data_IF_648585342856
#
_entry.id   IF_648585342856
#
_cell.length_a   1.000
_cell.length_b   1.000
_cell.length_c   1.000
_cell.angle_alpha   90.00
_cell.angle_beta   90.00
_cell.angle_gamma   90.00
#
_symmetry.space_group_name_H-M   'P 1'
#
loop_
_entity.id
_entity.type
_entity.pdbx_description
1 polymer ?
#
# COMPACT_ATOMS: atom_id res chain seq x y z
N UNK A 1 2.62 -16.60 -29.04
CA UNK A 1 2.02 -17.08 -28.03
C UNK A 1 2.65 -16.61 -26.51
N UNK A 2 2.00 -15.63 -26.07
CA UNK A 2 2.50 -15.44 -25.05
C UNK A 2 2.53 -16.13 -23.50
N UNK A 3 3.48 -16.68 -23.03
CA UNK A 3 3.71 -17.54 -21.86
C UNK A 3 3.09 -16.89 -20.57
N UNK A 4 2.73 -17.25 -19.70
CA UNK A 4 1.94 -16.84 -18.58
C UNK A 4 2.72 -16.82 -17.63
N UNK A 5 2.78 -15.96 -16.84
CA UNK A 5 4.01 -15.29 -15.54
C UNK A 5 4.54 -16.71 -14.71
N UNK A 6 3.19 -17.36 -14.24
CA UNK A 6 3.73 -18.15 -13.71
C UNK A 6 4.49 -19.39 -14.22
N UNK A 7 4.06 -19.35 -15.56
CA UNK A 7 4.81 -20.41 -16.24
C UNK A 7 6.34 -20.14 -16.02
N UNK A 8 6.64 -19.05 -16.17
CA UNK A 8 7.86 -18.87 -16.80
C UNK A 8 8.48 -18.42 -15.48
N UNK A 9 8.16 -18.31 -14.16
CA UNK A 9 8.43 -18.47 -13.12
C UNK A 9 8.53 -19.56 -12.54
N UNK A 10 8.13 -20.55 -13.38
CA UNK A 10 8.26 -21.84 -13.03
C UNK A 10 9.26 -22.63 -13.41
N UNK A 11 10.03 -21.94 -15.29
CA UNK A 11 10.79 -22.41 -16.03
C UNK A 11 12.10 -22.05 -15.22
N UNK A 12 12.11 -20.79 -14.78
CA UNK A 12 12.93 -20.16 -14.16
C UNK A 12 13.90 -20.46 -12.48
N UNK A 13 13.04 -21.78 -12.01
CA UNK A 13 13.47 -22.48 -10.73
C UNK A 13 13.24 -21.47 -9.87
N UNK A 14 12.23 -20.50 -9.90
CA UNK A 14 12.14 -19.39 -8.69
C UNK A 14 11.76 -20.96 -7.70
N UNK A 15 12.75 -20.73 -6.60
CA UNK A 15 12.32 -21.91 -5.62
C UNK A 15 11.55 -21.09 -4.64
N UNK A 16 10.38 -21.82 -4.45
CA UNK A 16 9.92 -21.33 -2.76
C UNK A 16 9.84 -22.16 -2.08
N UNK A 17 10.51 -23.54 -2.42
CA UNK A 17 9.49 -24.20 -1.61
C UNK A 17 11.10 -24.98 -0.77
N UNK A 18 11.86 -25.57 -1.29
CA UNK A 18 13.08 -26.29 -1.09
C UNK A 18 14.04 -25.56 -0.16
N UNK A 19 14.65 -24.30 -0.33
CA UNK A 19 15.45 -23.71 0.67
C UNK A 19 14.40 -22.85 1.61
N UNK A 20 14.70 -22.54 2.77
CA UNK A 20 14.55 -21.62 3.32
C UNK A 20 15.24 -19.99 3.26
N UNK A 21 14.71 -19.32 2.11
CA UNK A 21 15.78 -18.41 1.77
C UNK A 21 15.11 -17.38 2.74
N UNK A 22 15.53 -16.40 2.89
CA UNK A 22 15.60 -14.77 4.08
C UNK A 22 14.17 -14.31 2.82
N UNK A 23 13.75 -13.26 3.67
CA UNK A 23 12.56 -11.96 2.55
C UNK A 23 13.53 -11.34 1.68
N UNK A 24 14.64 -10.76 2.08
CA UNK A 24 15.49 -10.15 0.87
C UNK A 24 15.93 -11.30 -0.23
N UNK A 25 16.39 -12.58 0.23
CA UNK A 25 16.30 -13.50 -0.92
C UNK A 25 15.43 -13.94 -1.77
N UNK A 26 14.37 -13.63 -1.22
CA UNK A 26 12.87 -13.99 -2.40
C UNK A 26 12.60 -12.11 -2.74
N UNK A 27 12.62 -11.46 -2.42
CA UNK A 27 12.59 -10.30 -2.93
C UNK A 27 13.35 -9.69 -4.15
N UNK A 28 14.98 -10.20 -4.27
CA UNK A 28 16.13 -10.19 -4.92
C UNK A 28 15.82 -11.40 -6.08
N UNK A 29 15.22 -12.27 -5.84
CA UNK A 29 14.88 -13.37 -6.60
C UNK A 29 13.34 -12.48 -7.87
N UNK A 30 12.54 -12.19 -7.48
CA UNK A 30 11.61 -11.56 -7.96
C UNK A 30 12.29 -10.15 -8.57
N UNK A 31 13.05 -9.33 -8.63
CA UNK A 31 13.78 -8.40 -9.17
C UNK A 31 14.43 -8.75 -10.15
N UNK A 32 15.22 -9.83 -10.11
CA UNK A 32 16.02 -10.03 -11.04
C UNK A 32 15.50 -10.79 -12.17
N UNK A 33 14.55 -11.47 -11.97
CA UNK A 33 13.62 -12.45 -12.80
C UNK A 33 12.30 -11.27 -13.82
N UNK A 34 12.36 -10.13 -13.46
CA UNK A 34 11.53 -9.45 -14.13
C UNK A 34 12.38 -8.50 -14.61
N UNK A 35 13.64 -8.12 -14.50
CA UNK A 35 14.54 -7.79 -15.44
C UNK A 35 15.01 -8.45 -16.29
N UNK A 36 15.31 -9.49 -16.51
CA UNK A 36 15.71 -10.56 -17.47
C UNK A 36 14.91 -10.62 -18.25
N UNK A 37 13.09 -10.98 -17.85
CA UNK A 37 11.85 -11.50 -18.82
C UNK A 37 12.36 -9.84 -19.39
N UNK A 38 12.40 -8.20 -19.00
CA UNK A 38 11.92 -7.38 -19.35
C UNK A 38 12.75 -6.87 -20.49
N UNK A 39 14.28 -7.80 -20.49
CA UNK A 39 15.54 -7.64 -21.34
C UNK A 39 14.66 -8.07 -22.19
N UNK A 40 14.55 -9.09 -22.50
CA UNK A 40 14.15 -9.96 -23.95
C UNK A 40 13.67 -8.82 -24.82
N UNK A 41 12.76 -8.33 -24.48
CA UNK A 41 12.01 -7.08 -25.14
C UNK A 41 10.48 -8.16 -25.88
N UNK A 42 10.57 -9.63 -25.78
CA UNK A 42 9.49 -10.61 -26.65
C UNK A 42 7.76 -10.43 -25.98
N UNK A 43 7.73 -9.83 -24.88
CA UNK A 43 6.46 -9.56 -23.80
C UNK A 43 6.08 -8.29 -23.91
N UNK A 44 5.03 -8.31 -23.84
CA UNK A 44 4.03 -6.78 -23.30
C UNK A 44 4.34 -6.90 -21.99
N UNK A 45 4.77 -5.67 -21.64
CA UNK A 45 5.17 -5.73 -20.28
C UNK A 45 3.68 -5.16 -19.87
N UNK A 46 2.30 -4.63 -20.05
CA UNK A 46 1.11 -4.13 -19.58
C UNK A 46 0.49 -5.58 -19.22
N UNK A 47 1.02 -6.83 -20.29
CA UNK A 47 0.64 -8.15 -20.05
C UNK A 47 0.95 -8.55 -18.78
N UNK A 48 2.41 -8.97 -18.61
CA UNK A 48 2.87 -9.01 -17.57
C UNK A 48 2.96 -8.77 -16.49
N UNK A 49 2.20 -7.30 -16.08
CA UNK A 49 2.41 -6.48 -15.42
C UNK A 49 0.59 -7.01 -14.89
N UNK A 50 -0.48 -6.87 -15.79
CA UNK A 50 -1.50 -7.36 -15.58
C UNK A 50 -2.07 -8.88 -14.75
N UNK A 51 -1.08 -9.59 -15.58
CA UNK A 51 -1.05 -11.17 -14.63
C UNK A 51 0.04 -11.51 -13.45
N UNK A 52 0.70 -10.07 -13.10
CA UNK A 52 1.27 -10.04 -12.06
C UNK A 52 0.05 -9.74 -10.49
N UNK A 53 -0.10 -8.92 -11.05
CA UNK A 53 -1.18 -8.19 -9.89
C UNK A 53 -2.20 -9.15 -10.03
N UNK A 54 -2.88 -10.33 -10.95
CA UNK A 54 -3.83 -10.94 -10.58
C UNK A 54 -2.88 -11.83 -9.74
N UNK A 55 -1.90 -12.41 -10.15
CA UNK A 55 -1.42 -13.32 -9.22
C UNK A 55 -0.95 -12.87 -7.48
N UNK A 56 -0.94 -11.51 -7.62
CA UNK A 56 -0.51 -11.01 -6.16
C UNK A 56 -2.29 -10.86 -5.15
N UNK A 57 -2.76 -10.45 -6.34
CA UNK A 57 -4.36 -10.57 -5.03
C UNK A 57 -5.13 -12.12 -4.93
N UNK A 58 -4.59 -13.02 -5.57
CA UNK A 58 -4.53 -14.27 -5.55
C UNK A 58 -3.76 -15.05 -4.43
N UNK A 59 -2.75 -14.81 -4.63
CA UNK A 59 -2.00 -14.97 -3.47
C UNK A 59 -2.36 -14.64 -2.28
N UNK A 60 -2.56 -13.04 -2.01
CA UNK A 60 -3.16 -12.49 -1.13
C UNK A 60 -3.89 -13.13 -0.26
N UNK A 61 -5.50 -13.37 -0.45
CA UNK A 61 -6.42 -13.95 -0.76
C UNK A 61 -6.23 -15.58 0.21
N UNK A 62 -5.25 -16.18 -0.46
CA UNK A 62 -5.27 -17.56 0.08
C UNK A 62 -4.20 -17.28 1.49
N UNK A 63 -3.54 -16.67 1.41
CA UNK A 63 -2.97 -16.60 2.40
C UNK A 63 -3.57 -16.11 3.68
N UNK A 64 -4.22 -14.59 3.42
CA UNK A 64 -5.49 -14.48 4.57
C UNK A 64 -6.24 -15.17 4.94
N UNK A 65 -6.96 -15.84 3.99
CA UNK A 65 -7.76 -17.39 4.68
C UNK A 65 -6.96 -17.49 5.17
N UNK A 66 -6.04 -18.51 4.52
CA UNK A 66 -4.81 -19.54 6.07
C UNK A 66 -4.61 -18.94 7.24
N UNK A 67 -4.29 -17.63 7.06
CA UNK A 67 -3.89 -16.56 8.39
C UNK A 67 -5.18 -16.86 9.50
N UNK A 68 -6.52 -16.69 8.70
CA UNK A 68 -7.31 -16.65 9.70
C UNK A 68 -7.74 -17.87 10.51
N UNK A 69 -6.88 -19.01 10.24
CA UNK A 69 -7.30 -20.39 11.03
C UNK A 69 -6.33 -20.96 11.38
N UNK A 70 -5.26 -20.04 11.33
CA UNK A 70 -4.03 -20.12 12.23
C UNK A 70 -4.42 -19.78 13.95
N UNK A 71 -3.46 -20.64 14.63
CA UNK A 71 -3.73 -20.51 15.95
C UNK A 71 -3.42 -19.35 16.43
N UNK A 72 -4.26 -18.54 17.44
CA UNK A 72 -3.47 -17.47 18.12
C UNK A 72 -2.51 -17.20 19.21
N UNK A 73 -1.37 -18.37 18.51
CA UNK A 73 -0.11 -18.60 19.25
C UNK A 73 1.40 -18.36 18.80
N UNK A 74 2.35 -18.42 19.30
CA UNK A 74 4.01 -18.21 18.85
C UNK A 74 4.08 -19.30 18.34
N UNK A 75 4.24 -19.53 17.09
CA UNK A 75 5.18 -20.79 16.06
C UNK A 75 6.14 -20.30 15.18
N UNK A 76 6.81 -21.30 15.18
CA UNK A 76 7.87 -21.41 14.12
C UNK A 76 8.33 -22.49 13.36
N UNK A 77 7.91 -22.52 11.88
CA UNK A 77 7.83 -23.44 11.16
C UNK A 77 8.43 -22.99 9.62
N UNK A 78 8.78 -24.29 9.17
CA UNK A 78 8.89 -23.56 7.57
C UNK A 78 9.90 -22.50 7.22
N UNK A 79 11.10 -22.18 7.91
CA UNK A 79 11.27 -20.33 7.72
C UNK A 79 11.02 -18.99 8.43
N UNK A 80 9.67 -19.59 9.01
CA UNK A 80 8.79 -18.63 8.90
C UNK A 80 8.39 -18.04 10.41
N UNK A 81 8.36 -17.17 10.97
CA UNK A 81 7.78 -16.98 12.55
C UNK A 81 6.78 -16.18 12.55
N UNK A 82 5.31 -17.15 13.46
CA UNK A 82 4.21 -16.24 13.53
C UNK A 82 4.13 -16.15 14.96
N UNK A 83 4.04 -15.02 15.54
CA UNK A 83 3.59 -14.20 16.62
C UNK A 83 2.48 -13.42 16.54
N UNK A 84 2.05 -14.23 17.81
CA UNK A 84 0.61 -13.59 18.10
C UNK A 84 0.80 -11.46 18.29
N UNK A 85 -0.30 -10.89 17.79
CA UNK A 85 0.12 -9.47 18.63
C UNK A 85 -1.39 -8.98 18.63
N UNK A 86 -1.36 -8.92 19.85
CA UNK A 86 -2.73 -8.12 20.81
C UNK A 86 -3.23 -6.74 20.01
N UNK A 87 -4.63 -7.07 19.95
CA UNK A 87 -5.12 -5.72 19.47
C UNK A 87 -4.54 -4.52 19.83
N UNK A 88 -4.83 -3.43 19.15
CA UNK A 88 -4.03 -2.16 19.49
C UNK A 88 -5.21 -1.67 20.46
N UNK A 89 -4.76 -0.94 21.50
CA UNK A 89 -6.20 0.13 22.34
C UNK A 89 -5.89 1.29 21.39
N UNK A 90 -7.64 1.67 21.23
CA UNK A 90 -7.91 2.63 20.75
C UNK A 90 -8.42 3.46 21.35
N UNK A 91 -7.93 4.40 21.71
CA UNK A 91 -8.35 5.62 23.16
C UNK A 91 -9.10 6.81 21.72
N UNK A 92 -10.79 6.33 22.60
CA UNK A 92 -11.84 7.44 22.04
C UNK A 92 -11.81 8.40 22.26
N UNK A 93 -10.72 9.46 21.15
CA UNK A 93 -10.55 10.93 21.78
C UNK A 93 -11.93 11.89 21.78
N UNK A 94 -12.48 11.38 20.91
CA UNK A 94 -13.73 12.02 20.31
C UNK A 94 -14.89 11.81 21.90
N UNK A 95 -14.59 11.10 23.13
CA UNK A 95 -15.35 11.54 24.31
C UNK A 95 -15.39 12.37 24.87
N UNK A 96 -13.89 13.36 24.20
CA UNK A 96 -14.01 14.76 25.21
C UNK A 96 -14.05 15.60 24.19
N UNK A 97 -15.34 16.33 24.69
CA UNK A 97 -15.93 17.40 24.13
C UNK A 97 -15.04 18.75 23.84
N UNK A 98 -13.64 18.64 24.27
CA UNK A 98 -12.74 19.93 23.84
C UNK A 98 -12.33 19.72 22.74
N UNK A 99 -11.46 17.95 22.30
CA UNK A 99 -11.08 17.60 21.84
C UNK A 99 -11.90 17.75 20.42
N UNK A 100 -13.37 17.54 20.52
CA UNK A 100 -14.04 17.43 19.47
C UNK A 100 -14.43 18.50 18.87
N UNK A 101 -14.45 19.55 19.78
CA UNK A 101 -14.76 21.25 19.16
C UNK A 101 -13.31 21.93 18.64
N UNK A 102 -12.16 21.70 19.08
CA UNK A 102 -10.83 21.89 18.57
C UNK A 102 -10.52 21.13 17.10
N UNK A 103 -11.00 19.57 16.84
CA UNK A 103 -11.03 18.85 15.65
C UNK A 103 -11.99 19.90 14.61
N UNK A 104 -13.08 19.94 14.84
CA UNK A 104 -14.44 21.15 13.73
C UNK A 104 -13.55 21.94 14.17
N UNK A 105 -13.17 22.67 14.67
CA UNK A 105 -12.47 24.23 14.23
C UNK A 105 -11.27 24.00 13.38
N UNK A 106 -10.11 23.18 13.42
CA UNK A 106 -9.15 23.15 12.67
C UNK A 106 -9.84 22.66 11.33
N UNK A 107 -11.01 21.48 11.15
CA UNK A 107 -11.16 21.08 10.01
C UNK A 107 -11.86 22.18 9.11
N UNK A 108 -12.72 23.46 9.75
CA UNK A 108 -13.10 24.66 9.30
C UNK A 108 -12.18 25.71 8.74
N UNK A 109 -11.29 25.70 9.28
CA UNK A 109 -10.11 26.30 9.05
C UNK A 109 -9.24 25.74 7.96
N UNK A 110 -9.19 24.57 7.63
CA UNK A 110 -8.30 23.88 6.51
C UNK A 110 -9.52 23.69 5.34
N UNK A 111 -10.57 23.62 5.64
CA UNK A 111 -11.97 24.34 4.64
C UNK A 111 -11.72 25.56 3.99
N UNK A 112 -11.64 26.78 4.66
CA UNK A 112 -11.08 28.06 4.53
C UNK A 112 -9.92 28.02 3.75
N UNK A 113 -8.80 27.37 3.82
CA UNK A 113 -7.83 27.44 3.72
C UNK A 113 -7.38 26.82 2.05
N UNK A 114 -8.26 25.87 1.69
CA UNK A 114 -8.54 25.42 0.43
C UNK A 114 -9.69 26.02 -0.18
N UNK A 115 -10.36 26.96 0.05
CA UNK A 115 -11.11 27.90 -0.26
C UNK A 115 -10.27 29.19 -1.30
N UNK A 116 -9.18 29.86 0.38
CA UNK A 116 -8.34 31.07 -0.28
C UNK A 116 -7.49 30.54 -1.26
N UNK A 117 -7.18 29.42 -0.80
CA UNK A 117 -5.65 28.33 -2.09
C UNK A 117 -6.60 28.58 -3.46
N UNK A 118 -7.71 28.24 -3.59
CA UNK A 118 -8.12 28.18 -5.08
C UNK A 118 -9.16 29.82 -5.49
N UNK A 119 -9.07 30.84 -4.89
CA UNK A 119 -9.47 31.70 -4.89
C UNK A 119 -8.26 32.90 -5.49
N UNK A 120 -8.95 34.08 -6.62
CA UNK A 120 -8.06 35.26 -6.43
C UNK A 120 -8.05 36.29 -5.79
N UNK A 121 -9.12 36.45 -5.22
CA UNK A 121 -9.30 37.03 -3.98
C UNK A 121 -8.85 36.96 -2.69
N UNK A 122 -8.47 37.58 -1.89
CA UNK A 122 -8.65 37.55 -0.39
C UNK A 122 -10.17 37.35 0.35
N UNK A 123 -9.90 35.92 1.42
CA UNK A 123 -10.93 35.62 1.97
C UNK A 123 -10.49 35.69 3.23
N UNK A 124 -11.81 36.15 3.82
CA UNK A 124 -11.53 36.56 5.78
C UNK A 124 -12.19 35.30 5.88
N UNK A 125 -11.61 35.35 7.66
CA UNK A 125 -12.88 33.88 8.24
C UNK A 125 -14.06 34.92 8.95
N UNK A 126 -14.37 34.58 10.16
CA UNK A 126 -15.70 34.96 10.71
C UNK A 126 -15.22 36.01 11.65
N UNK A 127 -14.24 35.82 12.18
CA UNK A 127 -13.57 37.37 12.96
C UNK A 127 -12.96 38.07 12.17
N UNK A 128 -13.00 38.15 10.79
CA UNK A 128 -12.59 39.28 9.86
C UNK A 128 -10.93 39.03 9.33
N UNK A 129 -9.94 37.97 10.07
CA UNK A 129 -8.67 37.71 9.88
C UNK A 129 -8.83 37.43 8.07
N UNK A 130 -7.49 37.89 7.56
CA UNK A 130 -7.19 37.21 6.10
C UNK A 130 -6.81 35.56 6.56
N UNK A 131 -7.41 35.11 5.54
CA UNK A 131 -6.65 33.75 5.44
C UNK A 131 -5.33 33.37 4.51
N UNK A 132 -4.62 32.71 4.76
CA UNK A 132 -3.39 33.05 3.74
C UNK A 132 -3.41 31.74 3.15
N UNK A 133 -2.75 32.39 1.84
CA UNK A 133 -2.56 31.17 0.69
C UNK A 133 -1.59 30.26 1.21
N UNK A 134 -1.68 28.79 1.45
CA UNK A 134 -0.60 28.05 1.73
C UNK A 134 -0.08 27.31 0.94
N UNK A 135 1.04 27.11 0.98
CA UNK A 135 1.98 26.13 -0.18
C UNK A 135 1.51 25.03 -0.53
N UNK A 136 1.17 24.53 -1.78
CA UNK A 136 1.07 22.86 -2.62
C UNK A 136 2.23 22.08 -2.60
N UNK A 137 2.31 20.96 -1.92
CA UNK A 137 3.69 19.95 -2.17
C UNK A 137 2.71 19.34 -3.32
N UNK A 138 3.25 18.67 -4.04
CA UNK A 138 2.89 17.87 -5.36
C UNK A 138 3.46 16.66 -4.92
N UNK A 139 2.81 15.30 -4.59
CA UNK A 139 3.61 14.24 -4.41
C UNK A 139 4.08 13.60 -6.36
N UNK A 140 4.73 12.80 -6.10
CA UNK A 140 5.40 11.91 -7.31
C UNK A 140 4.00 11.46 -8.15
N UNK A 141 3.99 11.27 -9.41
CA UNK A 141 3.43 10.67 -10.17
C UNK A 141 3.43 9.03 -9.80
N UNK A 142 1.94 8.19 -9.84
CA UNK A 142 1.82 6.73 -9.21
C UNK A 142 1.16 6.61 -10.06
N UNK A 143 0.84 5.16 -10.69
CA UNK A 143 0.35 4.44 -11.42
C UNK A 143 -0.98 3.95 -10.75
N UNK A 144 -2.32 3.90 -10.78
CA UNK A 144 -3.60 3.22 -9.90
C UNK A 144 -3.57 2.31 -11.14
N UNK A 145 -3.85 1.05 -10.81
CA UNK A 145 -4.10 -0.23 -11.51
C UNK A 145 -6.21 -0.08 -10.90
N UNK A 146 -6.86 -0.75 -12.21
CA UNK A 146 -8.13 -0.70 -11.82
C UNK A 146 -8.80 -1.64 -12.46
N UNK A 147 -9.53 -2.92 -12.03
CA UNK A 147 -9.75 -3.86 -12.59
C UNK A 147 -10.96 -4.15 -12.85
#
# INVERSE_FOLDING_TARGET
>A
MSKHLFELMREQEIQTSNFLPTKKEIENSGRLFAKQILSHGEIDKYELFSQAERLATVTANIRDEIKSHLPKEKHVAFGIEVNPVSGRTMIQFQDDLVWSELKEKTQQREELLKVALKSNESIYDSEGIEVPKVSVKYASDSLQVKY
#
